data_IF_048602056575
#
_entry.id   IF_048602056575
#
_cell.length_a   1.000
_cell.length_b   1.000
_cell.length_c   1.000
_cell.angle_alpha   90.00
_cell.angle_beta   90.00
_cell.angle_gamma   90.00
#
_symmetry.space_group_name_H-M   'P 1'
#
loop_
_entity.id
_entity.type
_entity.pdbx_description
1 polymer ?
#
# COMPACT_ATOMS: atom_id res chain seq x y z
N UNK A 1 -57.63 -23.24 -57.76
CA UNK A 1 -57.44 -24.19 -56.63
C UNK A 1 -56.04 -23.73 -56.57
N UNK A 2 -56.11 -22.94 -55.58
CA UNK A 2 -55.51 -22.86 -54.24
C UNK A 2 -54.11 -22.99 -54.02
N UNK A 3 -53.19 -22.30 -53.64
CA UNK A 3 -52.38 -21.58 -52.28
C UNK A 3 -51.66 -22.86 -51.80
N UNK A 4 -50.81 -23.30 -52.65
CA UNK A 4 -49.47 -23.82 -52.33
C UNK A 4 -48.95 -23.48 -53.48
N UNK A 5 -47.82 -22.85 -53.40
CA UNK A 5 -46.28 -22.16 -54.10
C UNK A 5 -45.97 -20.71 -53.46
N UNK A 6 -46.20 -20.36 -52.59
CA UNK A 6 -45.14 -19.63 -51.93
C UNK A 6 -43.99 -19.60 -50.85
N UNK A 7 -43.58 -20.72 -50.44
CA UNK A 7 -42.80 -21.04 -49.61
C UNK A 7 -41.31 -20.67 -50.13
N UNK A 8 -40.80 -20.13 -51.21
CA UNK A 8 -39.53 -19.87 -51.24
C UNK A 8 -39.44 -18.51 -51.94
N UNK A 9 -38.65 -17.56 -51.06
CA UNK A 9 -37.98 -16.49 -50.85
C UNK A 9 -38.42 -15.41 -50.14
N UNK A 10 -38.20 -15.89 -48.74
CA UNK A 10 -37.90 -14.32 -48.08
C UNK A 10 -36.79 -15.00 -47.12
N UNK A 11 -35.74 -15.38 -47.43
CA UNK A 11 -34.33 -15.73 -46.64
C UNK A 11 -33.76 -14.24 -46.96
N UNK A 12 -33.32 -13.97 -45.72
CA UNK A 12 -32.51 -12.72 -45.16
C UNK A 12 -33.08 -11.64 -44.08
N UNK A 13 -33.46 -11.81 -43.38
CA UNK A 13 -32.75 -11.11 -42.09
C UNK A 13 -33.08 -11.53 -40.50
N UNK A 14 -32.40 -12.69 -40.44
CA UNK A 14 -31.98 -12.35 -38.83
C UNK A 14 -30.50 -12.07 -38.59
N UNK A 15 -30.39 -11.22 -39.12
CA UNK A 15 -29.11 -10.74 -38.41
C UNK A 15 -28.83 -10.80 -37.10
N UNK A 16 -28.20 -11.66 -36.93
CA UNK A 16 -28.01 -12.16 -35.21
C UNK A 16 -27.38 -10.93 -34.66
N UNK A 17 -27.97 -10.01 -33.96
CA UNK A 17 -27.50 -8.85 -33.02
C UNK A 17 -27.09 -10.01 -31.92
N UNK A 18 -25.32 -10.39 -32.07
CA UNK A 18 -25.03 -10.83 -31.37
C UNK A 18 -24.27 -9.36 -30.51
N UNK A 19 -25.27 -8.55 -29.69
CA UNK A 19 -24.75 -7.32 -29.05
C UNK A 19 -23.91 -8.16 -27.88
N UNK A 20 -22.82 -8.78 -27.86
CA UNK A 20 -21.77 -9.22 -27.74
C UNK A 20 -21.80 -7.75 -26.99
N UNK A 21 -22.58 -7.48 -25.30
CA UNK A 21 -21.57 -6.94 -24.38
C UNK A 21 -20.79 -7.30 -24.00
N UNK A 22 -18.97 -6.16 -24.59
CA UNK A 22 -18.04 -6.30 -24.46
C UNK A 22 -18.25 -5.90 -22.84
N UNK A 23 -18.14 -6.18 -21.74
CA UNK A 23 -18.15 -5.84 -20.47
C UNK A 23 -16.78 -5.32 -20.96
N UNK A 24 -17.04 -3.88 -20.86
CA UNK A 24 -15.07 -3.25 -20.64
C UNK A 24 -14.29 -3.89 -19.38
N UNK A 25 -13.26 -4.49 -19.98
CA UNK A 25 -12.74 -5.13 -18.82
C UNK A 25 -11.94 -3.51 -18.15
N UNK A 26 -12.33 -4.03 -16.79
CA UNK A 26 -11.77 -2.56 -16.15
C UNK A 26 -9.97 -2.35 -16.09
N UNK A 27 -9.89 -1.18 -16.46
CA UNK A 27 -8.77 -0.28 -16.20
C UNK A 27 -7.23 -1.33 -15.27
N UNK A 28 -6.44 -1.69 -15.56
CA UNK A 28 -5.49 -1.55 -15.28
C UNK A 28 -5.73 -0.95 -13.35
N UNK A 29 -5.56 0.25 -13.36
CA UNK A 29 -5.49 1.05 -12.13
C UNK A 29 -6.74 0.95 -11.69
N UNK A 30 -7.70 0.36 -12.01
CA UNK A 30 -9.30 0.06 -11.23
C UNK A 30 -8.81 -1.49 -10.72
N UNK A 31 -8.30 -2.25 -11.49
CA UNK A 31 -8.47 -3.72 -10.86
C UNK A 31 -6.89 -3.49 -9.80
N UNK A 32 -6.01 -2.69 -9.63
CA UNK A 32 -5.33 -2.31 -8.61
C UNK A 32 -5.83 -1.75 -7.23
N UNK A 33 -6.63 -1.12 -7.65
CA UNK A 33 -7.15 -0.55 -6.90
C UNK A 33 -8.16 -1.12 -5.53
N UNK A 34 -8.87 -1.99 -6.51
CA UNK A 34 -9.74 -3.14 -6.11
C UNK A 34 -9.23 -4.37 -5.88
N UNK A 35 -7.63 -4.37 -5.73
CA UNK A 35 -6.99 -5.42 -4.84
C UNK A 35 -7.27 -6.47 -5.78
N UNK A 36 -7.70 -6.68 -6.76
CA UNK A 36 -7.85 -7.72 -7.73
C UNK A 36 -6.16 -7.92 -8.94
N UNK A 37 -5.08 -7.78 -7.81
CA UNK A 37 -3.76 -8.08 -8.41
C UNK A 37 -3.43 -8.88 -9.58
N UNK A 38 -4.07 -10.13 -9.83
CA UNK A 38 -3.61 -11.21 -10.57
C UNK A 38 -4.10 -10.18 -11.83
N UNK A 39 -5.37 -10.21 -12.20
CA UNK A 39 -6.23 -9.19 -13.01
C UNK A 39 -5.73 -7.87 -13.74
N UNK A 40 -4.80 -7.38 -13.21
CA UNK A 40 -4.06 -6.01 -13.26
C UNK A 40 -2.81 -6.38 -14.06
N UNK A 41 -2.36 -7.79 -13.46
CA UNK A 41 -0.73 -7.82 -13.76
C UNK A 41 -1.06 -8.42 -15.29
N UNK A 42 -2.48 -9.26 -15.27
CA UNK A 42 -2.42 -9.59 -17.05
C UNK A 42 -2.99 -8.66 -17.54
N UNK A 43 -3.50 -7.60 -17.22
CA UNK A 43 -3.71 -6.69 -18.28
C UNK A 43 -2.94 -5.31 -18.47
N UNK A 44 -1.77 -5.21 -17.40
CA UNK A 44 -0.41 -4.53 -17.22
C UNK A 44 0.14 -5.12 -18.82
N UNK A 45 0.51 -6.62 -18.73
CA UNK A 45 1.27 -7.42 -19.47
C UNK A 45 0.67 -7.11 -20.73
N UNK A 46 -0.39 -7.32 -20.95
CA UNK A 46 -1.35 -6.88 -22.41
C UNK A 46 -1.15 -5.66 -22.88
N UNK A 47 -1.20 -4.36 -22.26
CA UNK A 47 -0.89 -3.12 -22.29
C UNK A 47 0.86 -3.06 -23.05
N UNK A 48 1.25 -3.94 -22.25
CA UNK A 48 3.20 -3.44 -22.59
C UNK A 48 3.43 -4.12 -23.53
N UNK A 49 2.84 -5.31 -23.83
CA UNK A 49 2.96 -5.59 -25.06
C UNK A 49 2.59 -5.50 -26.13
N UNK A 50 1.77 -4.54 -26.25
CA UNK A 50 1.04 -3.54 -27.40
C UNK A 50 2.07 -2.40 -27.79
N UNK A 51 2.36 -1.34 -26.78
CA UNK A 51 3.20 -0.67 -26.21
C UNK A 51 3.23 -0.38 -25.21
N UNK A 52 4.61 -0.51 -25.55
CA UNK A 52 5.74 -0.30 -24.36
C UNK A 52 5.49 1.41 -23.38
N UNK A 53 4.95 1.39 -22.37
CA UNK A 53 5.14 2.31 -21.26
C UNK A 53 5.48 2.60 -20.28
N UNK A 54 6.12 4.00 -19.72
CA UNK A 54 6.79 3.91 -18.12
C UNK A 54 5.65 3.63 -17.00
N UNK A 55 4.42 4.21 -17.38
CA UNK A 55 2.99 4.17 -16.53
C UNK A 55 2.69 2.91 -16.20
N UNK A 56 2.38 1.88 -17.53
CA UNK A 56 2.30 0.56 -17.07
C UNK A 56 3.14 -0.27 -16.85
N UNK A 57 4.42 0.45 -16.50
CA UNK A 57 5.72 -0.31 -15.98
C UNK A 57 5.63 0.24 -14.32
N UNK A 58 5.69 1.61 -14.30
CA UNK A 58 5.20 1.70 -12.92
C UNK A 58 4.21 0.83 -12.00
N UNK A 59 3.05 0.85 -12.87
CA UNK A 59 1.75 0.29 -12.66
C UNK A 59 2.56 -1.04 -12.09
N UNK A 60 2.75 -2.41 -12.82
CA UNK A 60 2.86 -3.23 -13.01
C UNK A 60 4.27 -3.65 -11.49
N UNK A 61 5.31 -2.75 -11.50
CA UNK A 61 5.87 -2.69 -10.30
C UNK A 61 4.88 -2.24 -8.74
N UNK A 62 4.14 -1.59 -8.54
CA UNK A 62 3.50 -1.54 -7.82
C UNK A 62 2.41 -3.27 -6.97
N UNK A 63 2.14 -3.39 -8.55
CA UNK A 63 1.50 -4.43 -8.58
C UNK A 63 2.14 -5.60 -7.59
N UNK A 64 3.47 -5.67 -8.13
CA UNK A 64 4.49 -6.57 -7.59
C UNK A 64 5.02 -6.44 -6.19
N UNK A 65 4.96 -5.28 -6.14
CA UNK A 65 5.16 -4.29 -4.54
C UNK A 65 4.25 -4.84 -3.96
N UNK A 66 3.02 -4.86 -3.88
CA UNK A 66 1.74 -5.20 -2.93
C UNK A 66 2.13 -7.18 -2.62
N UNK A 67 2.45 -7.69 -3.58
CA UNK A 67 2.21 -8.85 -3.76
C UNK A 67 3.85 -9.80 -2.40
N UNK A 68 4.68 -8.58 -2.64
CA UNK A 68 6.00 -9.04 -1.84
C UNK A 68 7.10 -9.59 -2.79
N UNK A 69 6.46 -9.35 -4.60
CA UNK A 69 7.83 -9.80 -5.40
C UNK A 69 8.27 -8.67 -5.67
N UNK A 70 9.24 -8.24 -4.48
CA UNK A 70 10.39 -7.72 -4.67
C UNK A 70 11.26 -7.48 -6.07
N UNK A 71 11.64 -9.09 -6.20
CA UNK A 71 12.66 -8.63 -7.50
C UNK A 71 11.86 -8.44 -8.86
N UNK A 72 10.59 -9.03 -9.08
CA UNK A 72 10.09 -8.27 -10.02
C UNK A 72 9.41 -6.62 -10.00
N UNK A 73 9.18 -6.22 -8.79
CA UNK A 73 9.00 -5.28 -8.83
C UNK A 73 9.62 -4.01 -9.37
N UNK A 74 11.10 -4.34 -8.95
CA UNK A 74 12.71 -3.66 -8.99
C UNK A 74 12.25 -3.59 -10.48
N UNK A 75 12.48 -4.84 -11.21
CA UNK A 75 12.73 -4.93 -13.12
C UNK A 75 11.98 -4.12 -13.35
N UNK A 76 10.07 -4.22 -13.37
CA UNK A 76 9.14 -3.65 -13.63
C UNK A 76 9.40 -2.09 -13.38
N UNK A 77 9.60 -1.07 -12.03
CA UNK A 77 10.44 -0.16 -11.62
C UNK A 77 11.41 0.04 -12.75
N UNK A 78 12.48 -0.05 -12.80
CA UNK A 78 13.85 -0.03 -13.97
C UNK A 78 13.33 0.30 -15.43
N UNK A 79 12.47 -0.69 -15.70
CA UNK A 79 11.84 -0.54 -17.13
C UNK A 79 10.96 1.08 -16.95
N UNK A 80 10.48 1.31 -16.12
CA UNK A 80 9.31 2.77 -15.89
C UNK A 80 10.28 3.82 -16.01
N UNK A 81 11.47 4.22 -14.97
CA UNK A 81 12.54 4.64 -15.28
C UNK A 81 13.35 5.05 -16.36
N UNK A 82 13.90 4.06 -16.59
CA UNK A 82 14.31 3.81 -18.37
C UNK A 82 13.59 4.21 -19.32
N UNK A 83 12.53 4.47 -19.69
CA UNK A 83 11.22 4.92 -20.48
C UNK A 83 11.37 6.79 -20.07
N UNK A 84 10.85 6.89 -18.77
CA UNK A 84 10.98 8.56 -18.27
C UNK A 84 11.80 8.77 -17.14
N UNK A 85 13.53 8.78 -16.79
CA UNK A 85 14.14 9.03 -16.22
C UNK A 85 13.64 10.98 -15.43
N UNK A 86 12.76 11.29 -15.62
CA UNK A 86 12.66 12.65 -15.42
C UNK A 86 10.93 12.75 -14.66
N UNK A 87 10.79 11.18 -14.76
CA UNK A 87 9.40 11.61 -13.90
C UNK A 87 9.86 11.22 -12.18
N UNK A 88 9.32 11.93 -11.39
CA UNK A 88 9.78 11.98 -9.75
C UNK A 88 9.03 10.38 -9.60
N UNK A 89 7.28 10.46 -9.55
CA UNK A 89 7.16 9.15 -9.09
C UNK A 89 7.61 7.85 -9.53
N UNK A 90 8.10 7.89 -10.62
CA UNK A 90 8.98 6.30 -10.80
C UNK A 90 9.96 6.24 -10.14
N UNK A 91 11.12 7.30 -9.90
CA UNK A 91 11.82 7.49 -9.19
C UNK A 91 11.44 6.86 -7.51
N UNK A 92 10.26 7.71 -6.90
CA UNK A 92 9.72 7.36 -5.85
C UNK A 92 9.45 5.96 -5.57
N UNK A 93 9.05 5.38 -6.71
CA UNK A 93 8.53 3.92 -6.66
C UNK A 93 9.56 2.95 -6.85
N UNK A 94 10.62 3.47 -7.61
CA UNK A 94 11.82 2.76 -7.39
C UNK A 94 12.43 2.59 -6.37
N UNK A 95 12.88 3.30 -5.23
CA UNK A 95 13.20 4.10 -4.34
C UNK A 95 12.81 2.81 -2.76
N UNK A 96 10.99 3.06 -3.13
CA UNK A 96 10.47 2.27 -2.22
C UNK A 96 10.32 0.67 -2.49
N UNK A 97 10.93 0.35 -3.65
CA UNK A 97 10.82 -1.34 -4.00
C UNK A 97 12.35 -1.96 -3.51
N UNK A 98 13.08 -0.55 -3.63
CA UNK A 98 15.00 -1.67 -3.18
C UNK A 98 14.76 -1.44 -1.85
N UNK A 99 13.68 -0.50 -1.20
CA UNK A 99 13.72 -0.53 0.48
C UNK A 99 13.32 -1.89 0.95
N UNK A 100 11.70 -1.97 0.87
CA UNK A 100 11.71 -3.46 1.06
C UNK A 100 12.18 -4.82 0.38
N UNK A 101 13.04 -4.35 -0.18
CA UNK A 101 14.00 -5.68 -0.61
C UNK A 101 15.48 -5.52 0.43
N UNK A 102 15.44 -4.36 0.60
CA UNK A 102 16.71 -4.11 1.76
C UNK A 102 16.56 -4.56 2.61
N UNK A 103 15.08 -3.91 3.28
CA UNK A 103 14.70 -5.33 4.41
C UNK A 103 14.23 -6.55 4.58
N UNK A 104 14.14 -7.13 3.38
CA UNK A 104 13.72 -8.61 3.31
C UNK A 104 15.22 -9.26 3.00
N UNK A 105 16.74 -8.78 2.92
CA UNK A 105 17.92 -9.26 2.43
C UNK A 105 18.71 -9.33 3.87
N UNK A 106 19.76 -10.13 3.01
CA UNK A 106 21.00 -9.88 4.02
C UNK A 106 22.01 -8.61 4.39
N UNK A 107 22.26 -8.09 5.12
CA UNK A 107 23.19 -7.32 5.61
C UNK A 107 23.94 -6.94 4.28
N UNK A 108 24.83 -7.56 3.67
CA UNK A 108 25.73 -7.42 2.53
C UNK A 108 24.78 -6.55 1.70
N UNK A 109 23.96 -7.34 1.01
CA UNK A 109 22.73 -6.95 0.32
C UNK A 109 22.28 -5.60 0.27
N UNK A 110 21.59 -5.68 1.46
CA UNK A 110 20.91 -4.45 2.09
C UNK A 110 22.04 -3.12 1.96
N UNK A 111 22.74 -3.20 2.39
CA UNK A 111 24.00 -1.97 2.05
C UNK A 111 24.11 -1.51 1.03
N UNK A 112 23.97 -2.21 -0.15
CA UNK A 112 24.06 -1.91 -1.71
C UNK A 112 22.53 -1.64 -2.11
N UNK A 113 21.83 -1.97 -1.69
CA UNK A 113 20.31 -1.64 -1.95
C UNK A 113 20.05 -0.24 -1.45
N UNK A 114 20.63 0.06 0.35
CA UNK A 114 20.35 1.29 0.77
C UNK A 114 21.19 2.24 -0.38
N UNK A 115 22.16 2.17 -0.61
CA UNK A 115 22.92 3.29 -1.61
C UNK A 115 22.08 3.81 -2.92
N UNK A 116 20.89 2.34 -3.58
CA UNK A 116 20.21 2.47 -4.38
C UNK A 116 19.03 3.76 -3.72
N UNK A 117 18.35 2.99 -2.71
CA UNK A 117 17.32 3.94 -2.23
C UNK A 117 17.85 5.55 -2.09
N UNK A 118 18.41 5.71 -1.05
CA UNK A 118 19.31 7.41 -0.80
C UNK A 118 19.14 7.84 -2.36
N UNK A 119 19.73 7.36 -3.20
CA UNK A 119 20.04 8.04 -4.82
C UNK A 119 18.34 8.33 -5.52
N UNK A 120 17.48 7.16 -5.69
CA UNK A 120 16.56 7.26 -6.07
C UNK A 120 15.40 8.17 -5.13
N UNK A 121 15.39 7.85 -3.60
CA UNK A 121 14.63 9.22 -3.15
C UNK A 121 14.82 10.71 -3.53
N UNK A 122 16.43 10.83 -3.56
CA UNK A 122 17.09 12.16 -4.02
C UNK A 122 16.50 12.53 -5.22
N UNK A 123 16.13 11.86 -6.31
CA UNK A 123 16.21 12.13 -7.37
C UNK A 123 14.75 12.61 -7.87
N UNK A 124 14.04 11.63 -7.14
CA UNK A 124 12.22 11.78 -6.75
C UNK A 124 12.13 13.51 -6.29
N UNK A 125 13.09 13.42 -5.60
CA UNK A 125 12.85 15.03 -4.29
C UNK A 125 13.26 16.03 -5.39
N UNK A 126 13.95 15.67 -5.92
CA UNK A 126 14.96 16.69 -7.18
C UNK A 126 14.53 17.56 -8.37
N UNK A 127 13.27 15.67 -8.57
CA UNK A 127 12.84 16.30 -9.86
C UNK A 127 10.86 16.74 -9.30
N UNK A 128 10.64 16.84 -8.47
CA UNK A 128 9.34 17.20 -7.96
C UNK A 128 9.67 17.96 -6.34
N UNK A 129 10.46 18.77 -5.95
CA UNK A 129 10.90 19.41 -4.64
C UNK A 129 9.49 19.56 -3.53
N UNK A 130 7.99 19.31 -4.14
CA UNK A 130 6.61 19.68 -3.79
C UNK A 130 6.31 18.51 -3.36
N UNK A 131 6.57 17.42 -3.96
CA UNK A 131 6.12 16.08 -3.45
C UNK A 131 6.51 15.88 -2.03
N UNK A 132 5.20 15.60 -1.11
CA UNK A 132 5.57 15.98 0.61
C UNK A 132 5.75 13.89 0.73
N UNK A 133 5.16 13.31 -0.08
CA UNK A 133 5.60 11.82 0.21
C UNK A 133 7.23 11.82 -0.10
N UNK A 134 7.87 12.01 -1.46
CA UNK A 134 8.76 11.75 -1.61
C UNK A 134 10.06 12.20 -0.46
N UNK A 135 9.50 13.54 0.47
CA UNK A 135 10.34 13.96 1.08
C UNK A 135 9.97 13.40 2.22
N UNK A 136 8.82 12.92 2.70
CA UNK A 136 8.58 12.23 3.59
C UNK A 136 9.28 10.57 3.81
N UNK A 137 9.49 9.89 2.61
CA UNK A 137 9.95 8.53 2.51
C UNK A 137 11.78 8.98 2.66
N UNK A 138 12.66 10.07 1.64
CA UNK A 138 13.70 10.47 1.68
C UNK A 138 14.10 10.89 3.36
N UNK A 139 12.92 11.23 4.16
CA UNK A 139 13.48 11.80 5.55
C UNK A 139 13.96 10.31 6.91
N UNK A 140 12.92 9.51 5.59
CA UNK A 140 12.57 8.00 6.72
C UNK A 140 13.92 7.22 6.59
N UNK A 141 13.88 7.30 5.18
CA UNK A 141 15.71 6.28 4.81
C UNK A 141 16.83 7.43 5.77
N UNK A 142 17.02 9.06 5.46
CA UNK A 142 17.76 9.23 7.01
C UNK A 142 17.70 8.57 8.03
N UNK A 143 16.65 8.53 8.69
CA UNK A 143 16.33 7.86 10.03
C UNK A 143 16.79 6.95 9.98
N UNK A 144 16.85 5.66 9.51
CA UNK A 144 16.88 4.33 9.30
C UNK A 144 18.02 3.57 9.02
N UNK A 145 18.80 4.50 7.89
CA UNK A 145 19.86 4.18 7.21
C UNK A 145 21.07 4.55 8.09
N UNK A 146 22.43 3.63 8.20
CA UNK A 146 23.54 4.01 8.92
C UNK A 146 24.03 5.46 8.02
N UNK A 147 24.99 6.13 8.94
CA UNK A 147 25.67 7.21 8.31
C UNK A 147 26.35 7.03 7.23
N UNK A 148 27.20 5.68 6.97
CA UNK A 148 28.18 5.15 6.22
C UNK A 148 27.79 5.10 4.58
N UNK A 149 25.77 5.02 4.45
CA UNK A 149 25.33 4.98 3.63
C UNK A 149 24.44 5.68 3.27
N UNK A 150 24.25 6.79 3.79
CA UNK A 150 24.00 8.36 3.19
C UNK A 150 22.88 8.56 4.85
N UNK A 151 22.60 7.92 5.74
CA UNK A 151 21.53 8.15 6.63
C UNK A 151 22.08 9.78 7.58
N UNK A 152 21.30 10.47 8.26
CA UNK A 152 21.86 11.41 8.71
C UNK A 152 20.79 12.22 9.50
N UNK A 153 20.09 12.43 10.98
CA UNK A 153 19.11 13.31 11.69
C UNK A 153 19.09 14.36 10.91
N UNK A 154 20.47 15.33 10.81
CA UNK A 154 20.20 16.61 10.05
C UNK A 154 19.56 17.13 8.75
N UNK A 155 19.89 15.94 8.31
CA UNK A 155 19.13 15.73 6.63
C UNK A 155 17.67 15.60 6.79
N UNK A 156 17.11 14.41 7.60
CA UNK A 156 16.04 14.23 7.85
C UNK A 156 15.08 15.38 8.49
N UNK A 157 15.81 16.40 9.13
CA UNK A 157 15.33 18.08 9.88
C UNK A 157 14.53 18.65 8.72
N UNK A 158 15.99 18.99 7.51
CA UNK A 158 15.72 19.45 6.55
C UNK A 158 14.52 19.46 5.42
N UNK A 159 14.17 18.05 5.81
CA UNK A 159 13.02 17.65 4.78
C UNK A 159 11.86 18.22 5.42
N UNK A 160 12.00 17.81 6.83
CA UNK A 160 10.78 18.69 7.53
C UNK A 160 10.30 19.45 7.50
N UNK A 161 11.45 20.84 7.52
CA UNK A 161 11.62 22.27 7.30
C UNK A 161 11.26 22.19 6.40
N UNK A 162 11.28 21.51 4.92
CA UNK A 162 10.53 21.66 4.24
C UNK A 162 8.89 21.27 4.00
N UNK A 163 8.54 20.26 4.52
CA UNK A 163 7.28 19.42 5.24
C UNK A 163 6.81 20.65 5.20
N UNK A 164 7.06 21.37 6.42
CA UNK A 164 6.31 22.23 7.27
C UNK A 164 5.26 23.15 6.80
N UNK A 165 5.93 23.63 4.91
CA UNK A 165 4.94 24.64 4.34
C UNK A 165 4.14 23.67 3.49
N UNK A 166 4.25 22.53 3.06
CA UNK A 166 3.41 21.59 1.89
C UNK A 166 2.39 20.74 2.80
N UNK A 167 2.56 20.35 3.88
CA UNK A 167 2.13 19.03 4.88
C UNK A 167 2.92 18.88 6.11
N UNK A 168 2.08 19.97 6.77
CA UNK A 168 2.46 20.01 8.48
C UNK A 168 2.36 18.61 9.65
N UNK A 169 1.46 17.96 9.21
CA UNK A 169 1.35 16.80 9.61
C UNK A 169 2.67 16.10 9.36
N UNK A 170 2.97 15.53 8.01
CA UNK A 170 4.19 14.74 7.27
C UNK A 170 5.42 15.39 8.25
N UNK A 171 5.45 16.99 8.63
CA UNK A 171 6.52 17.31 9.26
C UNK A 171 6.52 17.17 10.70
N UNK A 172 5.74 17.13 11.29
CA UNK A 172 5.53 17.04 13.05
C UNK A 172 6.02 15.84 12.87
N UNK A 173 5.15 14.56 11.74
CA UNK A 173 5.55 13.22 12.20
C UNK A 173 7.55 13.09 11.85
N UNK A 174 7.74 13.71 10.69
CA UNK A 174 9.22 13.52 10.86
C UNK A 174 10.21 14.22 11.94
N UNK A 175 9.42 15.02 12.42
CA UNK A 175 10.28 15.89 13.64
C UNK A 175 9.69 14.92 15.13
N UNK A 176 8.91 14.23 15.09
CA UNK A 176 8.47 13.21 15.97
C UNK A 176 9.23 12.21 15.65
N UNK A 177 9.57 11.38 14.94
CA UNK A 177 10.95 10.21 14.32
C UNK A 177 12.22 10.47 14.43
N UNK A 178 12.59 11.44 14.39
CA UNK A 178 13.57 12.12 15.06
C UNK A 178 13.73 12.30 16.65
N UNK A 179 12.73 12.77 17.07
CA UNK A 179 12.68 12.38 19.11
C UNK A 179 12.71 11.24 19.47
N UNK A 180 11.87 10.28 18.97
CA UNK A 180 12.21 8.96 18.95
C UNK A 180 13.16 8.18 18.94
N UNK A 181 14.34 8.63 17.61
CA UNK A 181 15.71 7.90 17.50
C UNK A 181 16.84 8.62 18.26
N UNK A 182 16.32 9.80 19.01
CA UNK A 182 17.29 10.22 20.47
C UNK A 182 16.34 10.09 21.70
N UNK A 183 15.91 9.20 21.72
CA UNK A 183 15.08 8.02 23.10
C UNK A 183 14.53 9.27 23.49
N UNK A 184 14.00 10.59 23.12
CA UNK A 184 13.22 11.51 23.79
C UNK A 184 11.36 11.11 23.34
N UNK A 185 10.94 10.50 23.98
CA UNK A 185 9.40 10.71 24.12
C UNK A 185 8.57 11.25 24.67
N UNK A 186 9.24 12.54 24.86
CA UNK A 186 8.74 13.54 26.09
C UNK A 186 8.29 14.82 24.78
N UNK A 187 9.47 14.66 23.65
CA UNK A 187 9.46 15.49 22.84
C UNK A 187 9.09 14.94 21.50
N UNK A 188 9.27 13.81 21.47
CA UNK A 188 8.34 12.77 20.27
C UNK A 188 6.48 12.49 20.16
N UNK A 189 5.89 12.37 21.61
CA UNK A 189 4.97 12.70 21.97
C UNK A 189 4.31 14.25 21.26
N UNK A 190 4.78 15.03 22.07
CA UNK A 190 4.36 16.57 21.74
C UNK A 190 4.46 16.64 20.09
N UNK A 191 5.51 16.20 19.68
CA UNK A 191 5.24 16.59 17.78
C UNK A 191 4.03 15.85 17.61
N UNK A 192 3.91 14.36 17.79
CA UNK A 192 2.62 14.22 17.20
C UNK A 192 1.29 14.37 17.63
N UNK A 193 1.33 14.86 18.46
CA UNK A 193 0.13 15.95 19.51
C UNK A 193 -0.11 17.01 18.63
N UNK A 194 1.09 17.73 17.97
CA UNK A 194 0.65 19.16 16.93
C UNK A 194 0.58 18.25 15.88
N UNK A 195 0.65 17.64 15.37
CA UNK A 195 0.30 16.87 14.42
C UNK A 195 -1.47 16.77 14.14
N UNK A 196 -1.70 16.44 15.57
CA UNK A 196 -3.18 16.24 15.60
C UNK A 196 -4.05 17.38 15.63
N UNK A 197 -3.28 18.46 16.02
CA UNK A 197 -3.99 19.40 16.25
C UNK A 197 -4.02 20.61 15.13
N UNK A 198 -2.58 20.38 14.16
CA UNK A 198 -2.92 20.91 13.01
C UNK A 198 -3.17 20.33 11.77
N UNK A 199 -3.94 19.26 11.93
CA UNK A 199 -4.65 18.60 11.19
C UNK A 199 -6.68 18.58 11.94
N UNK A 200 -6.64 19.23 12.36
CA UNK A 200 -8.13 19.12 13.43
C UNK A 200 -8.49 17.87 13.61
N UNK A 201 -7.43 16.95 14.06
CA UNK A 201 -7.83 15.41 14.59
C UNK A 201 -7.80 14.53 13.45
N UNK A 202 -7.42 14.96 12.34
CA UNK A 202 -7.38 13.74 10.97
C UNK A 202 -6.89 12.76 11.70
N UNK A 203 -7.53 11.49 11.00
CA UNK A 203 -7.43 9.67 11.31
C UNK A 203 -5.40 9.88 11.11
N UNK A 204 -4.69 10.43 10.23
CA UNK A 204 -3.43 10.17 9.66
C UNK A 204 -2.42 10.17 11.28
N UNK A 205 -2.85 11.63 11.62
CA UNK A 205 -2.60 11.70 12.96
C UNK A 205 -2.46 11.27 13.66
N UNK A 206 -3.39 10.86 14.11
CA UNK A 206 -3.99 9.99 14.95
C UNK A 206 -2.92 8.51 15.13
N UNK A 207 -2.82 7.99 13.81
CA UNK A 207 -2.04 7.14 13.14
C UNK A 207 -0.77 6.84 13.86
N UNK A 208 -0.36 8.43 13.31
CA UNK A 208 1.01 8.58 14.03
C UNK A 208 1.27 8.43 15.50
N UNK A 209 0.73 9.22 15.93
CA UNK A 209 0.41 8.99 17.84
C UNK A 209 0.74 7.37 17.91
N UNK A 210 -0.31 6.68 17.38
CA UNK A 210 -0.45 5.24 17.63
C UNK A 210 0.71 4.67 17.58
N UNK A 211 1.04 4.62 16.56
CA UNK A 211 2.75 3.52 15.99
C UNK A 211 3.69 4.55 16.87
N UNK A 212 3.91 5.78 17.59
CA UNK A 212 5.01 5.89 18.36
C UNK A 212 4.53 5.18 19.74
N UNK A 213 3.71 5.36 20.43
CA UNK A 213 3.03 4.61 21.70
C UNK A 213 3.41 3.35 21.25
N UNK A 214 3.04 2.63 20.30
CA UNK A 214 4.06 1.13 20.12
C UNK A 214 4.77 0.81 19.96
N UNK A 215 5.89 1.75 19.56
CA UNK A 215 7.32 1.61 19.47
C UNK A 215 7.94 1.96 20.98
N UNK A 216 7.30 3.04 22.02
CA UNK A 216 7.85 3.08 22.94
C UNK A 216 6.87 1.96 24.46
N UNK A 217 6.11 0.83 23.69
CA UNK A 217 5.48 -0.06 24.13
C UNK A 217 4.45 0.41 25.47
N UNK A 218 3.78 1.74 25.24
CA UNK A 218 2.62 2.19 25.42
C UNK A 218 1.80 1.78 24.98
N UNK A 219 0.83 0.63 25.04
CA UNK A 219 0.01 0.13 24.83
C UNK A 219 -1.37 0.11 24.77
N UNK A 220 -1.50 0.57 26.36
CA UNK A 220 -3.14 1.28 26.46
C UNK A 220 -3.16 2.88 25.73
N UNK A 221 -1.72 3.57 25.48
CA UNK A 221 -2.30 5.01 25.00
C UNK A 221 -2.44 4.69 23.52
N UNK A 222 -1.53 3.46 23.06
CA UNK A 222 -1.84 3.50 21.39
C UNK A 222 -2.93 2.97 21.12
N UNK A 223 -4.00 1.82 22.34
CA UNK A 223 -5.70 1.68 21.92
C UNK A 223 -6.07 2.74 21.80
N UNK A 224 -6.07 3.55 22.84
CA UNK A 224 -6.92 4.97 23.11
C UNK A 224 -6.78 5.95 21.58
N UNK A 225 -5.43 6.26 21.06
CA UNK A 225 -5.09 6.59 20.29
C UNK A 225 -6.12 5.80 19.23
N UNK A 226 -5.86 4.74 18.51
CA UNK A 226 -6.67 4.05 17.58
C UNK A 226 -8.49 4.11 18.11
N UNK A 227 -8.64 4.30 19.21
CA UNK A 227 -10.09 4.56 19.49
C UNK A 227 -10.37 5.87 18.65
N UNK A 228 -10.12 6.94 18.30
CA UNK A 228 -10.05 8.05 17.98
C UNK A 228 -10.17 8.08 16.19
N UNK A 229 -9.37 7.11 15.72
CA UNK A 229 -9.17 6.67 14.37
C UNK A 229 -10.75 5.73 14.11
N UNK A 230 -11.23 5.08 15.07
CA UNK A 230 -12.93 4.34 14.86
C UNK A 230 -13.80 5.11 15.49
N UNK A 231 -13.93 6.28 16.32
CA UNK A 231 -14.74 6.84 16.33
C UNK A 231 -15.04 8.18 15.36
N UNK A 232 -13.87 8.32 14.79
CA UNK A 232 -14.50 9.28 13.59
C UNK A 232 -14.89 8.97 12.64
N UNK A 233 -15.57 9.28 11.18
CA UNK A 233 -16.04 9.25 10.40
C UNK A 233 -15.14 8.38 9.39
N UNK A 234 -13.90 7.87 9.57
CA UNK A 234 -12.84 7.89 8.93
C UNK A 234 -13.69 6.69 7.56
N UNK A 235 -13.17 7.56 6.25
CA UNK A 235 -13.05 6.85 5.03
C UNK A 235 -12.16 6.68 4.24
N UNK A 236 -10.69 6.71 5.38
CA UNK A 236 -9.37 6.82 4.52
C UNK A 236 -9.21 5.25 4.66
N UNK A 237 -9.58 4.14 3.40
CA UNK A 237 -9.36 2.59 3.50
C UNK A 237 -8.05 2.04 4.11
N UNK A 238 -6.58 3.21 4.22
CA UNK A 238 -5.35 3.37 4.44
C UNK A 238 -5.20 3.25 5.75
N UNK A 239 -5.04 4.46 6.40
CA UNK A 239 -5.30 4.43 8.08
C UNK A 239 -6.33 3.50 8.71
N UNK A 240 -7.61 2.77 7.83
CA UNK A 240 -8.24 2.09 9.02
C UNK A 240 -7.32 0.52 8.61
N UNK A 241 -6.76 0.29 7.28
CA UNK A 241 -6.00 -0.96 7.36
C UNK A 241 -4.95 -0.80 8.23
N UNK A 242 -3.89 0.36 8.56
CA UNK A 242 -2.66 0.12 9.24
C UNK A 242 -2.94 0.48 10.59
N UNK A 243 -3.99 0.96 10.91
CA UNK A 243 -4.42 1.24 12.38
C UNK A 243 -4.74 -0.14 12.75
N UNK A 244 -5.55 -1.11 11.80
CA UNK A 244 -5.75 -2.61 12.54
C UNK A 244 -4.43 -3.55 12.32
N UNK A 245 -3.78 -3.23 11.34
CA UNK A 245 -2.21 -4.21 11.35
C UNK A 245 -1.33 -3.69 12.38
N UNK A 246 -1.59 -2.19 13.06
CA UNK A 246 -0.64 -1.85 14.58
C UNK A 246 -1.29 -2.21 15.50
N UNK A 247 -2.40 -3.05 16.04
CA UNK A 247 -3.13 -3.50 16.90
C UNK A 247 -2.75 -5.12 16.49
N UNK A 248 -2.85 -5.79 15.48
CA UNK A 248 -2.05 -6.96 15.42
C UNK A 248 -0.79 -7.17 15.41
N UNK A 249 -0.06 -6.46 15.10
CA UNK A 249 1.04 -6.67 15.37
C UNK A 249 1.84 -6.38 16.73
N UNK A 250 1.20 -6.04 17.86
CA UNK A 250 1.30 -5.33 18.95
C UNK A 250 0.78 -6.51 19.89
N UNK A 251 -0.01 -7.43 18.73
CA UNK A 251 -1.01 -8.55 19.71
C UNK A 251 -2.15 -8.34 20.97
N UNK A 252 -2.51 -6.93 20.60
CA UNK A 252 -3.77 -5.87 21.14
C UNK A 252 -4.88 -6.12 20.63
N UNK A 253 -6.15 -5.82 21.66
CA UNK A 253 -7.45 -5.35 21.19
C UNK A 253 -7.82 -6.19 19.82
N UNK A 254 -7.59 -7.16 19.51
CA UNK A 254 -8.26 -7.94 18.20
C UNK A 254 -9.66 -7.80 17.71
N UNK A 255 -10.64 -7.67 18.97
CA UNK A 255 -12.20 -6.97 18.32
C UNK A 255 -12.16 -5.87 18.32
N UNK A 256 -11.35 -4.52 18.32
CA UNK A 256 -10.94 -3.59 17.77
C UNK A 256 -10.26 -3.55 16.06
N UNK A 257 -9.06 -4.89 15.86
CA UNK A 257 -8.89 -4.87 14.72
C UNK A 257 -9.70 -5.49 14.04
N UNK A 258 -10.56 -6.06 14.31
CA UNK A 258 -11.76 -6.74 13.36
C UNK A 258 -12.50 -5.76 12.83
N UNK A 259 -13.11 -5.23 13.92
CA UNK A 259 -14.10 -4.19 13.40
C UNK A 259 -13.71 -3.08 12.39
N UNK A 260 -11.93 -2.88 13.01
CA UNK A 260 -11.47 -1.73 12.20
C UNK A 260 -11.39 -2.33 9.91
N UNK A 261 -10.95 -3.43 10.13
CA UNK A 261 -10.69 -4.46 8.75
C UNK A 261 -11.96 -4.45 8.19
N UNK A 262 -13.49 -4.56 9.18
CA UNK A 262 -14.59 -4.58 8.85
C UNK A 262 -15.76 -3.41 7.77
N UNK A 263 -14.72 -2.20 8.83
CA UNK A 263 -15.53 -1.10 8.10
C UNK A 263 -14.94 -0.73 7.14
N UNK A 264 -13.31 -1.24 7.06
CA UNK A 264 -12.66 -0.82 5.94
C UNK A 264 -13.43 -1.75 4.62
N UNK A 265 -13.44 -2.93 4.79
CA UNK A 265 -14.27 -4.01 3.56
C UNK A 265 -15.87 -3.25 3.28
N UNK A 266 -16.40 -2.40 4.22
CA UNK A 266 -18.18 -2.07 3.84
C UNK A 266 -17.33 -0.73 3.07
N UNK A 267 -16.62 0.00 3.22
CA UNK A 267 -16.06 1.32 2.03
C UNK A 267 -16.01 0.63 0.78
N UNK A 268 -17.04 1.26 -0.43
CA UNK A 268 -17.39 0.87 -1.64
C UNK A 268 -15.48 1.54 -2.52
N UNK A 269 -14.77 2.27 -1.21
CA UNK A 269 -13.84 3.10 -1.67
C UNK A 269 -12.31 1.69 -1.87
N UNK A 270 -11.71 2.28 -3.11
CA UNK A 270 -10.59 0.84 -3.62
C UNK A 270 -9.71 2.11 -3.34
N UNK A 271 -8.15 1.70 -2.25
CA UNK A 271 -7.33 2.26 -2.32
C UNK A 271 -6.01 1.04 -2.60
N UNK A 272 -5.36 1.78 -4.08
CA UNK A 272 -4.04 0.72 -4.60
C UNK A 272 -2.96 0.38 -3.09
N UNK A 273 -2.82 1.46 -2.14
CA UNK A 273 -1.82 1.20 -0.73
C UNK A 273 -2.64 0.31 0.15
N UNK A 274 -4.00 0.35 0.49
CA UNK A 274 -4.93 -0.80 1.12
C UNK A 274 -5.70 -1.75 -0.22
N UNK A 275 -5.04 -2.59 -0.63
CA UNK A 275 -5.27 -3.42 -1.28
C UNK A 275 -6.51 -4.49 -0.62
N UNK A 276 -7.81 -4.77 -1.31
CA UNK A 276 -8.80 -5.55 -0.50
C UNK A 276 -8.08 -6.84 0.22
N UNK A 277 -7.27 -7.56 -0.83
CA UNK A 277 -6.90 -8.78 -0.44
C UNK A 277 -5.87 -9.09 0.60
N UNK A 278 -5.32 -7.49 0.97
CA UNK A 278 -4.36 -7.76 2.21
C UNK A 278 -5.33 -7.65 3.67
N UNK A 279 -6.59 -6.74 3.68
CA UNK A 279 -7.45 -6.63 4.60
C UNK A 279 -7.85 -7.94 4.94
N UNK A 280 -8.21 -9.31 4.00
CA UNK A 280 -8.85 -10.13 4.02
C UNK A 280 -7.82 -11.35 4.66
N UNK A 281 -5.97 -10.88 4.65
CA UNK A 281 -5.21 -11.96 5.16
C UNK A 281 -5.34 -10.99 6.53
N UNK A 282 -5.22 -10.47 6.74
CA UNK A 282 -5.32 -9.25 8.19
C UNK A 282 -6.28 -9.70 8.70
N UNK A 283 -7.39 -10.16 8.38
CA UNK A 283 -9.03 -10.55 9.53
C UNK A 283 -8.07 -11.77 9.44
N UNK A 284 -7.95 -12.81 8.57
CA UNK A 284 -7.46 -14.14 9.11
C UNK A 284 -6.13 -13.95 9.95
N UNK A 285 -5.12 -13.35 9.95
CA UNK A 285 -4.23 -13.46 10.65
C UNK A 285 -4.63 -13.44 12.49
N UNK A 286 -5.68 -12.22 12.42
CA UNK A 286 -6.06 -11.95 13.54
C UNK A 286 -7.11 -12.95 13.85
N UNK A 287 -8.19 -13.77 13.58
CA UNK A 287 -8.76 -14.72 13.46
C UNK A 287 -8.06 -15.85 14.43
N UNK A 288 -6.97 -16.29 12.96
CA UNK A 288 -5.73 -17.34 13.37
C UNK A 288 -5.62 -16.79 15.29
N UNK A 289 -5.11 -15.84 15.45
CA UNK A 289 -4.64 -15.95 16.54
C UNK A 289 -5.91 -15.93 18.07
N UNK A 290 -7.00 -15.71 17.46
CA UNK A 290 -7.64 -16.00 18.45
C UNK A 290 -8.42 -17.75 18.19
N UNK A 291 -7.63 -18.24 17.82
CA UNK A 291 -7.74 -19.51 17.39
C UNK A 291 -9.15 -20.55 16.70
N UNK A 292 -9.75 -19.46 15.86
CA UNK A 292 -10.55 -19.84 15.09
C UNK A 292 -10.21 -19.40 13.62
N UNK A 293 -9.46 -21.14 13.42
CA UNK A 293 -8.71 -21.53 12.11
C UNK A 293 -9.57 -21.63 11.45
N UNK A 294 -11.05 -22.12 11.23
CA UNK A 294 -11.48 -22.21 10.56
C UNK A 294 -12.42 -21.15 9.29
N UNK A 295 -11.87 -19.71 10.23
CA UNK A 295 -12.59 -18.62 10.05
C UNK A 295 -11.49 -18.13 9.30
N UNK A 296 -9.98 -18.13 9.73
CA UNK A 296 -8.99 -17.59 9.59
C UNK A 296 -8.70 -18.62 7.70
N UNK A 297 -8.96 -19.71 7.78
CA UNK A 297 -8.90 -20.38 6.66
C UNK A 297 -9.93 -19.96 5.56
N UNK A 298 -10.79 -19.29 5.94
CA UNK A 298 -12.22 -18.94 5.02
C UNK A 298 -11.46 -17.34 4.02
N UNK A 299 -11.02 -16.32 5.36
CA UNK A 299 -10.47 -15.35 5.18
C UNK A 299 -9.00 -15.32 4.22
N UNK A 300 -8.25 -16.30 4.31
CA UNK A 300 -7.00 -16.54 3.64
C UNK A 300 -7.40 -17.14 2.13
N UNK A 301 -8.61 -17.82 2.04
CA UNK A 301 -8.90 -17.88 0.61
C UNK A 301 -9.61 -17.12 0.20
N UNK A 302 -10.20 -16.04 0.46
CA UNK A 302 -10.95 -14.69 -0.26
C UNK A 302 -9.69 -13.63 -0.57
N UNK A 303 -8.54 -13.57 0.65
CA UNK A 303 -7.13 -13.23 0.28
C UNK A 303 -6.49 -13.49 -1.06
N UNK A 304 -6.58 -15.25 -1.43
CA UNK A 304 -5.75 -16.10 -2.59
C UNK A 304 -6.70 -15.98 -3.94
N UNK A 305 -7.91 -15.82 -3.55
CA UNK A 305 -9.02 -15.54 -4.66
C UNK A 305 -8.70 -14.41 -5.48
N UNK A 306 -7.83 -13.08 -4.89
CA UNK A 306 -7.67 -11.81 -5.34
C UNK A 306 -6.01 -11.64 -5.93
N UNK A 307 -5.47 -12.36 -4.90
CA UNK A 307 -3.86 -12.35 -5.15
C UNK A 307 -3.53 -13.82 -5.30
N UNK A 308 -3.42 -14.87 -6.17
CA UNK A 308 -3.24 -16.22 -5.83
C UNK A 308 -1.42 -16.41 -5.80
N UNK A 309 -0.47 -15.41 -6.16
CA UNK A 309 0.78 -15.07 -5.83
C UNK A 309 1.38 -14.71 -4.48
N UNK A 310 0.45 -14.51 -3.47
CA UNK A 310 0.23 -14.16 -2.03
C UNK A 310 1.43 -15.29 -1.47
N UNK A 311 2.10 -15.41 -1.28
CA UNK A 311 2.61 -16.65 -0.36
C UNK A 311 2.50 -16.09 0.42
N UNK A 312 1.85 -15.71 1.39
CA UNK A 312 2.09 -15.04 2.71
C UNK A 312 0.74 -15.74 3.23
N UNK A 313 -0.62 -15.49 2.46
CA UNK A 313 -1.66 -15.81 2.74
C UNK A 313 -1.36 -17.73 2.15
N UNK A 314 -0.77 -18.10 1.19
CA UNK A 314 -1.06 -19.71 1.07
C UNK A 314 -0.29 -20.22 2.00
N UNK A 315 0.95 -19.64 2.56
CA UNK A 315 1.22 -20.45 4.15
C UNK A 315 0.74 -20.52 5.31
N UNK A 316 -0.24 -19.55 5.35
CA UNK A 316 -0.82 -18.68 5.88
C UNK A 316 -1.88 -20.32 6.04
N UNK A 317 -2.78 -20.31 5.28
CA UNK A 317 -3.57 -21.18 4.72
C UNK A 317 -3.06 -22.86 5.09
N UNK A 318 -2.19 -22.94 4.76
CA UNK A 318 -1.79 -23.84 4.89
C UNK A 318 -1.30 -24.64 6.43
N UNK A 319 -1.10 -23.67 7.13
CA UNK A 319 -0.59 -23.68 8.49
C UNK A 319 -2.14 -24.35 9.22
N UNK A 320 -3.07 -23.54 8.92
CA UNK A 320 -4.82 -23.93 9.40
C UNK A 320 -5.67 -24.47 9.73
N UNK A 321 -5.62 -25.05 8.16
CA UNK A 321 -5.93 -26.11 7.42
C UNK A 321 -5.19 -27.33 8.10
N UNK A 322 -4.26 -27.47 8.49
CA UNK A 322 -3.67 -28.77 8.89
C UNK A 322 -4.31 -29.30 10.83
#
# INVERSE_FOLDING_TARGET
MSALNKIWKITALAALLFTSLLWAADSAPVLLASGRIDDAIAALRGEISTSPDGAAYNLLCRAYYSLGEWDRGVSACEKAVSLDPNNSAYHLWLGRVYGEKADASNFLSAAGLAKRVHNEFERAVQLNPNSAEARKDLAEFYLEAPGIVGGGQDKARAQAATLAKLDPVKAHWVVGRIAEKKKDPTTAEREYRTAIDASNGNAEAWLGLSMFYRHVGRFNDMEDAIGHIAAARVHDPVVLMDAAQTLIGAARNFPLAIQLLQQYLSLSASAEEAPVFKAHYLLGTVLEKQGNKQAAAQEYRACLSLAKGFSRAQQALNRVSR
#
